data_IF_613459649236
#
_entry.id   IF_613459649236
#
_cell.length_a   1.000
_cell.length_b   1.000
_cell.length_c   1.000
_cell.angle_alpha   90.00
_cell.angle_beta   90.00
_cell.angle_gamma   90.00
#
_symmetry.space_group_name_H-M   'P 1'
#
loop_
_entity.id
_entity.type
_entity.pdbx_description
1 polymer ?
#
# COMPACT_ATOMS: atom_id res chain seq x y z
N UNK A 1 -22.16 -16.72 42.47
CA UNK A 1 -21.62 -16.96 41.26
C UNK A 1 -22.13 -16.58 40.07
N UNK A 2 -20.77 -15.26 39.47
CA UNK A 2 -21.27 -14.96 38.32
C UNK A 2 -20.70 -15.30 37.62
N UNK A 3 -21.54 -16.29 35.94
CA UNK A 3 -20.71 -16.73 35.15
C UNK A 3 -20.26 -15.72 34.13
N UNK A 4 -19.05 -15.95 34.20
CA UNK A 4 -18.08 -14.91 33.12
C UNK A 4 -18.40 -15.57 31.72
N UNK A 5 -19.45 -15.26 31.24
CA UNK A 5 -19.75 -15.60 29.55
C UNK A 5 -18.27 -15.05 28.83
N UNK A 6 -17.03 -15.81 28.91
CA UNK A 6 -15.97 -15.52 28.16
C UNK A 6 -16.55 -15.31 26.58
N UNK A 7 -16.77 -13.82 25.89
CA UNK A 7 -16.95 -13.79 24.63
C UNK A 7 -16.05 -14.25 23.25
N UNK A 8 -16.40 -14.92 23.48
CA UNK A 8 -15.80 -16.02 21.91
C UNK A 8 -15.37 -14.51 20.69
N UNK A 9 -14.40 -14.56 20.57
CA UNK A 9 -14.25 -13.51 19.39
C UNK A 9 -14.14 -14.74 18.39
N UNK A 10 -15.37 -14.33 17.32
CA UNK A 10 -15.55 -14.95 15.84
C UNK A 10 -14.56 -13.72 14.82
N UNK A 11 -13.33 -13.82 15.24
CA UNK A 11 -12.70 -13.43 13.85
C UNK A 11 -12.10 -15.28 13.30
N UNK A 12 -12.62 -14.54 11.94
CA UNK A 12 -12.06 -15.50 10.46
C UNK A 12 -10.77 -15.85 11.17
N UNK A 13 -10.09 -16.95 11.04
CA UNK A 13 -9.27 -17.40 11.10
C UNK A 13 -8.46 -17.58 9.66
N UNK A 14 -7.98 -16.47 9.78
CA UNK A 14 -7.03 -16.53 8.06
C UNK A 14 -6.18 -17.53 8.19
N UNK A 15 -5.90 -18.20 7.34
CA UNK A 15 -5.75 -19.56 6.87
C UNK A 15 -4.22 -18.62 6.38
N UNK A 16 -3.54 -19.32 6.44
CA UNK A 16 -1.94 -18.97 5.64
C UNK A 16 -2.18 -19.36 3.81
N UNK A 17 -3.16 -19.73 3.66
CA UNK A 17 -3.32 -20.18 2.18
C UNK A 17 -4.38 -18.66 1.63
N UNK A 18 -5.17 -17.49 2.46
CA UNK A 18 -5.10 -16.81 1.72
C UNK A 18 -4.58 -15.83 2.01
N UNK A 19 -3.64 -15.87 2.28
CA UNK A 19 -2.39 -14.64 2.64
C UNK A 19 -1.50 -15.07 1.18
N UNK A 20 -1.70 -16.80 0.56
CA UNK A 20 -0.59 -16.94 -0.58
C UNK A 20 -1.42 -16.11 -2.21
N UNK A 21 -3.24 -15.85 -1.65
CA UNK A 21 -3.55 -15.50 -3.06
C UNK A 21 -3.34 -13.97 -4.01
N UNK A 22 -2.71 -13.29 -2.85
CA UNK A 22 -1.96 -11.86 -2.79
C UNK A 22 -0.87 -12.02 -3.44
N UNK A 23 -1.47 -11.71 -5.17
CA UNK A 23 -0.63 -11.97 -6.50
C UNK A 23 0.27 -10.65 -5.32
N UNK A 24 1.58 -10.42 -6.54
CA UNK A 24 2.57 -9.71 -6.42
C UNK A 24 1.99 -8.34 -6.87
N UNK A 25 1.10 -7.99 -7.59
CA UNK A 25 0.53 -6.79 -8.28
C UNK A 25 -0.07 -6.29 -7.67
N UNK A 26 -0.78 -7.45 -6.53
CA UNK A 26 -1.79 -6.74 -5.20
C UNK A 26 -0.64 -5.96 -4.06
N UNK A 27 0.17 -6.65 -4.38
CA UNK A 27 1.21 -6.33 -3.19
C UNK A 27 1.97 -4.79 -3.27
N UNK A 28 2.38 -4.75 -4.46
CA UNK A 28 3.07 -3.48 -4.93
C UNK A 28 1.77 -2.28 -5.24
N UNK A 29 0.75 -2.64 -5.10
CA UNK A 29 -0.14 -1.45 -5.41
C UNK A 29 -1.26 -1.36 -3.24
N UNK A 30 -0.90 -1.70 -2.46
CA UNK A 30 -1.35 -1.77 -1.55
C UNK A 30 -0.05 -1.48 -0.30
N UNK A 31 1.45 -1.33 -0.86
CA UNK A 31 2.51 -0.84 -0.56
C UNK A 31 2.24 0.71 -0.74
N UNK A 32 2.24 0.85 -1.69
CA UNK A 32 1.73 2.58 -2.52
C UNK A 32 0.85 3.19 -1.82
N UNK A 33 -0.45 2.37 -2.09
CA UNK A 33 -1.41 2.85 -0.96
C UNK A 33 -1.41 3.29 0.42
N UNK A 34 -0.62 2.64 1.34
CA UNK A 34 -0.25 2.51 2.16
C UNK A 34 0.95 3.71 2.95
N UNK A 35 1.88 3.88 1.64
CA UNK A 35 2.78 5.15 1.94
C UNK A 35 2.45 6.25 1.83
N UNK A 36 1.31 6.49 0.85
CA UNK A 36 0.40 7.62 0.53
C UNK A 36 -0.51 8.14 1.82
N UNK A 37 -1.03 7.00 2.38
CA UNK A 37 -1.76 7.61 3.78
C UNK A 37 -1.52 7.66 4.79
N UNK A 38 0.10 6.87 5.03
CA UNK A 38 1.14 7.62 5.93
C UNK A 38 1.68 9.04 5.74
N UNK A 39 1.57 9.57 4.59
CA UNK A 39 2.11 10.73 4.31
C UNK A 39 0.89 12.01 4.58
N UNK A 40 -0.47 11.41 4.15
CA UNK A 40 -1.79 11.98 4.92
C UNK A 40 -1.43 12.12 6.20
N UNK A 41 -1.61 11.11 6.90
CA UNK A 41 -1.48 11.29 8.40
C UNK A 41 -0.30 12.14 8.63
N UNK A 42 1.29 12.50 8.22
CA UNK A 42 2.16 13.15 8.53
C UNK A 42 1.54 14.25 8.59
N UNK A 43 0.55 14.74 6.99
CA UNK A 43 0.81 16.12 6.84
C UNK A 43 -0.69 17.00 7.74
N UNK A 44 -1.46 15.69 8.03
CA UNK A 44 -2.41 15.91 8.99
C UNK A 44 -2.04 16.39 10.29
N UNK A 45 -0.84 15.14 10.91
CA UNK A 45 -0.77 15.83 12.13
C UNK A 45 0.53 16.97 12.25
N UNK A 46 1.07 17.37 11.13
CA UNK A 46 1.87 18.68 10.91
C UNK A 46 1.12 20.24 11.18
N UNK A 47 0.09 19.54 10.36
CA UNK A 47 -1.38 21.28 10.01
C UNK A 47 -1.75 21.27 11.57
N UNK A 48 -2.03 20.42 12.45
CA UNK A 48 -2.51 20.19 13.91
C UNK A 48 -1.93 20.57 14.91
N UNK A 49 -0.86 20.44 14.64
CA UNK A 49 0.58 20.62 15.59
C UNK A 49 1.05 22.62 15.79
N UNK A 50 1.15 22.87 14.60
CA UNK A 50 1.62 24.10 13.57
C UNK A 50 0.67 25.09 13.10
N UNK A 51 -0.14 24.58 12.78
CA UNK A 51 -1.63 25.56 12.04
C UNK A 51 -1.33 25.77 10.79
N UNK A 52 -0.47 25.33 10.17
CA UNK A 52 -0.10 26.14 8.99
C UNK A 52 0.41 24.97 7.97
N UNK A 53 -0.40 25.01 6.76
CA UNK A 53 -0.63 24.32 6.04
C UNK A 53 0.62 23.95 5.33
N UNK A 54 1.08 22.95 4.68
CA UNK A 54 2.18 22.47 3.56
C UNK A 54 2.85 23.52 2.65
N UNK A 55 1.58 24.37 2.32
CA UNK A 55 2.32 25.04 0.85
C UNK A 55 2.29 24.15 -0.47
N UNK A 56 1.71 22.88 -0.21
CA UNK A 56 1.62 22.41 -1.50
C UNK A 56 0.18 22.46 -2.31
N UNK A 57 -0.64 23.35 -2.39
CA UNK A 57 -1.51 24.07 -2.67
C UNK A 57 -1.30 24.15 -4.34
N UNK A 58 -0.14 24.37 -4.79
CA UNK A 58 0.20 23.75 -6.38
C UNK A 58 -0.34 22.20 -6.91
N UNK A 59 -0.13 22.31 -8.16
CA UNK A 59 -0.27 20.89 -8.51
C UNK A 59 1.47 20.53 -8.69
N UNK A 60 2.27 20.46 -7.93
CA UNK A 60 3.42 19.67 -7.35
C UNK A 60 2.90 19.30 -5.66
N UNK A 61 2.85 17.77 -6.88
CA UNK A 61 2.34 16.60 -6.02
C UNK A 61 3.86 17.05 -5.27
N UNK A 62 3.10 15.98 -3.80
CA UNK A 62 4.22 15.19 -2.74
C UNK A 62 4.39 14.39 -3.72
N UNK A 63 5.82 14.37 -4.01
CA UNK A 63 6.15 13.57 -5.96
C UNK A 63 6.50 12.84 -5.59
N UNK A 64 5.59 11.28 -5.60
CA UNK A 64 5.88 10.02 -6.17
C UNK A 64 6.59 10.22 -7.53
N UNK A 65 7.93 9.94 -7.20
CA UNK A 65 8.91 9.81 -8.11
C UNK A 65 8.94 8.13 -9.25
N UNK A 66 7.60 8.40 -10.16
CA UNK A 66 7.53 7.47 -11.20
C UNK A 66 8.73 7.01 -12.14
N UNK A 67 10.04 7.87 -12.18
CA UNK A 67 11.16 7.00 -12.66
C UNK A 67 12.15 6.41 -11.64
N UNK A 68 11.57 6.14 -10.53
CA UNK A 68 12.29 5.26 -9.82
C UNK A 68 11.39 3.89 -9.32
N UNK A 69 10.19 3.89 -9.70
CA UNK A 69 9.17 2.84 -10.02
C UNK A 69 9.34 1.99 -11.23
N UNK A 70 10.00 0.60 -10.62
CA UNK A 70 9.95 -0.47 -11.42
C UNK A 70 9.26 -1.96 -11.27
N UNK A 71 8.55 -2.09 -12.81
CA UNK A 71 7.50 -3.16 -12.21
C UNK A 71 8.01 -4.78 -12.11
N UNK A 72 7.92 -4.95 -11.33
CA UNK A 72 7.83 -6.49 -11.09
C UNK A 72 7.85 -7.78 -12.07
N UNK A 73 7.11 -7.42 -12.81
CA UNK A 73 7.10 -8.47 -13.49
C UNK A 73 7.74 -8.48 -15.41
N UNK A 74 8.40 -7.18 -15.58
CA UNK A 74 9.34 -6.74 -16.49
C UNK A 74 10.90 -6.27 -16.21
N UNK A 75 10.86 -5.74 -14.82
CA UNK A 75 12.42 -5.09 -14.55
C UNK A 75 12.12 -3.30 -15.27
N UNK A 76 11.27 -3.04 -15.64
CA UNK A 76 11.27 -1.74 -16.35
C UNK A 76 10.99 -0.84 -15.36
N UNK A 77 11.37 0.50 -15.15
CA UNK A 77 11.02 1.63 -14.49
C UNK A 77 9.90 2.29 -15.80
N UNK A 78 9.42 3.11 -14.38
CA UNK A 78 8.13 4.03 -15.12
C UNK A 78 6.66 3.32 -15.08
N UNK A 79 6.27 2.08 -14.95
CA UNK A 79 5.00 1.40 -14.92
C UNK A 79 5.30 0.90 -13.84
N UNK A 80 3.73 0.33 -13.14
CA UNK A 80 3.18 -0.66 -12.49
C UNK A 80 3.29 -1.96 -12.85
N UNK A 81 3.09 -3.11 -12.62
CA UNK A 81 2.88 -4.70 -12.38
C UNK A 81 2.09 -4.23 -13.47
N UNK A 82 0.55 -3.98 -13.41
CA UNK A 82 -0.59 -4.07 -13.98
C UNK A 82 -0.48 -3.30 -14.94
N UNK A 83 0.23 -2.05 -15.58
CA UNK A 83 0.12 -1.60 -16.69
C UNK A 83 1.28 -2.44 -17.63
N UNK A 84 1.98 -3.55 -16.95
CA UNK A 84 2.43 -4.18 -17.90
C UNK A 84 1.94 -4.68 -19.20
N UNK A 85 2.61 -4.82 -20.56
CA UNK A 85 2.22 -5.39 -21.85
C UNK A 85 3.05 -6.56 -22.03
N UNK A 86 4.46 -6.38 -20.98
CA UNK A 86 5.21 -8.02 -21.37
C UNK A 86 4.52 -9.60 -21.04
N UNK A 87 4.40 -10.27 -21.49
CA UNK A 87 4.24 -11.67 -20.61
C UNK A 87 4.91 -11.46 -19.33
N UNK A 88 4.36 -12.42 -18.49
CA UNK A 88 4.62 -12.62 -17.18
C UNK A 88 6.06 -13.35 -17.64
N UNK A 89 7.46 -12.84 -16.99
CA UNK A 89 8.46 -13.61 -16.90
C UNK A 89 8.26 -14.42 -15.77
N UNK A 90 8.79 -15.98 -16.62
CA UNK A 90 8.94 -16.87 -15.96
C UNK A 90 9.71 -17.44 -15.40
N UNK A 91 10.97 -16.90 -15.52
CA UNK A 91 12.33 -16.77 -15.37
C UNK A 91 12.55 -17.20 -13.89
N UNK A 92 11.86 -16.57 -12.91
CA UNK A 92 11.94 -16.14 -11.97
C UNK A 92 10.77 -16.65 -11.06
N UNK A 93 9.92 -17.94 -11.70
CA UNK A 93 9.13 -18.76 -10.41
C UNK A 93 9.30 -19.72 -9.98
#
# INVERSE_FOLDING_TARGET
MEAIEKSQSNSPQLDNDDLKQIDADDLEDMDLKWQMAMLTVRVRRFLQRTGRNLGANGPTSMGFDMSKVECYNCHRKRHFTRECRSPKDTRRN
#
